data_IF_402786779356
#
_entry.id   IF_402786779356
#
_cell.length_a   1.000
_cell.length_b   1.000
_cell.length_c   1.000
_cell.angle_alpha   90.00
_cell.angle_beta   90.00
_cell.angle_gamma   90.00
#
_symmetry.space_group_name_H-M   'P 1'
#
loop_
_entity.id
_entity.type
_entity.pdbx_description
1 polymer ?
#
# COMPACT_ATOMS: atom_id res chain seq x y z
N UNK A 1 -10.13 -3.36 -19.74
CA UNK A 1 -9.86 -1.81 -19.10
C UNK A 1 -8.65 -2.70 -18.34
N UNK A 2 -6.86 -2.50 -18.43
CA UNK A 2 -6.54 -3.10 -17.44
C UNK A 2 -5.38 -1.88 -16.49
N UNK A 3 -6.01 -1.51 -15.00
CA UNK A 3 -5.58 -0.68 -14.47
C UNK A 3 -4.14 -0.14 -13.83
N UNK A 4 -3.43 -1.12 -13.55
CA UNK A 4 -1.89 -1.57 -13.75
C UNK A 4 -0.99 -0.88 -15.27
N UNK A 5 -1.83 -1.18 -15.74
CA UNK A 5 -1.28 -1.15 -17.26
C UNK A 5 -1.32 0.60 -17.86
N UNK A 6 -2.63 0.75 -17.33
CA UNK A 6 -2.75 2.53 -17.49
C UNK A 6 -2.30 3.20 -16.71
N UNK A 7 -1.76 3.01 -15.76
CA UNK A 7 -0.54 3.63 -14.09
C UNK A 7 0.50 3.83 -15.21
N UNK A 8 1.34 2.62 -15.35
CA UNK A 8 2.58 2.71 -15.70
C UNK A 8 2.90 3.46 -17.37
N UNK A 9 1.65 3.83 -18.13
CA UNK A 9 1.62 4.57 -19.42
C UNK A 9 1.26 5.32 -18.49
N UNK A 10 1.07 6.06 -17.98
CA UNK A 10 0.38 7.39 -17.02
C UNK A 10 1.69 8.07 -16.56
N UNK A 11 2.18 7.51 -15.99
CA UNK A 11 4.02 7.42 -14.86
C UNK A 11 4.70 7.86 -15.93
N UNK A 12 4.67 6.92 -17.13
CA UNK A 12 5.89 7.04 -18.37
C UNK A 12 5.43 8.18 -19.13
N UNK A 13 4.07 8.95 -19.84
CA UNK A 13 3.74 9.95 -20.83
C UNK A 13 3.89 11.06 -19.95
N UNK A 14 3.59 11.21 -18.52
CA UNK A 14 3.60 12.78 -17.90
C UNK A 14 5.14 12.49 -16.73
N UNK A 15 6.03 12.01 -17.37
CA UNK A 15 7.14 11.65 -16.28
C UNK A 15 7.35 12.89 -15.77
N UNK A 16 7.52 14.31 -15.95
CA UNK A 16 7.46 15.21 -14.96
C UNK A 16 6.72 15.98 -14.66
N UNK A 17 5.28 15.38 -14.63
CA UNK A 17 4.37 16.59 -14.28
C UNK A 17 3.89 15.98 -12.86
N UNK A 18 3.53 16.87 -11.85
CA UNK A 18 3.33 16.35 -10.77
C UNK A 18 1.88 15.08 -10.73
N UNK A 19 2.28 14.70 -9.41
CA UNK A 19 0.80 12.86 -9.25
C UNK A 19 0.49 13.06 -8.27
N UNK A 20 1.20 13.18 -7.60
CA UNK A 20 0.93 12.98 -5.82
C UNK A 20 1.27 13.82 -5.11
N UNK A 21 0.61 14.89 -4.08
CA UNK A 21 1.02 15.43 -2.96
C UNK A 21 0.14 15.23 -1.61
N UNK A 22 1.18 15.35 -0.52
CA UNK A 22 0.10 14.78 0.66
C UNK A 22 0.65 16.30 1.93
N UNK A 23 -0.78 15.98 2.46
CA UNK A 23 0.06 16.53 3.86
C UNK A 23 1.21 16.30 4.82
N UNK A 24 2.42 15.49 4.22
CA UNK A 24 3.25 15.27 4.96
C UNK A 24 4.32 16.21 4.24
N UNK A 25 4.06 16.65 3.32
CA UNK A 25 4.72 17.78 2.31
C UNK A 25 5.69 17.30 1.46
N UNK A 26 4.74 16.00 1.01
CA UNK A 26 5.41 14.43 0.37
C UNK A 26 5.00 15.40 -1.12
N UNK A 27 5.71 14.71 -2.38
CA UNK A 27 5.56 15.33 -3.52
C UNK A 27 6.25 14.66 -4.48
N UNK A 28 5.06 14.27 -5.47
CA UNK A 28 6.17 12.98 -6.61
C UNK A 28 5.29 13.42 -8.05
N UNK A 29 6.53 13.54 -8.87
CA UNK A 29 6.19 13.58 -10.41
C UNK A 29 5.80 12.40 -10.90
N UNK A 30 5.49 11.90 -11.91
CA UNK A 30 4.93 10.47 -12.82
C UNK A 30 6.48 9.66 -12.95
N UNK A 31 7.40 10.25 -13.09
CA UNK A 31 8.47 9.13 -12.71
C UNK A 31 9.23 9.27 -11.29
N UNK A 32 9.24 10.11 -10.55
CA UNK A 32 9.48 9.35 -8.97
C UNK A 32 8.12 8.68 -8.75
N UNK A 33 6.83 8.75 -8.94
CA UNK A 33 5.88 8.08 -7.92
C UNK A 33 5.97 6.17 -9.36
N UNK A 34 6.69 5.99 -10.30
CA UNK A 34 6.63 4.77 -11.31
C UNK A 34 8.28 3.82 -10.33
N UNK A 35 9.49 4.93 -10.13
CA UNK A 35 10.54 4.82 -10.09
C UNK A 35 9.89 4.44 -8.37
N UNK A 36 9.49 4.75 -7.54
CA UNK A 36 9.41 4.54 -6.20
C UNK A 36 8.58 3.14 -5.87
N UNK A 37 7.27 2.69 -6.98
CA UNK A 37 6.39 1.62 -6.77
C UNK A 37 7.26 0.33 -7.33
N UNK A 38 8.02 1.12 -8.27
CA UNK A 38 8.86 -0.30 -9.07
C UNK A 38 9.53 -0.65 -7.16
N UNK A 39 10.30 0.18 -6.92
CA UNK A 39 11.11 -0.07 -5.94
C UNK A 39 10.53 -1.06 -4.94
N UNK A 40 9.66 -0.05 -4.61
CA UNK A 40 8.71 -1.17 -3.44
C UNK A 40 8.15 -2.38 -3.88
N UNK A 41 7.47 -2.53 -5.06
CA UNK A 41 7.19 -4.07 -5.60
C UNK A 41 8.31 -5.11 -5.12
N UNK A 42 9.72 -4.39 -5.81
CA UNK A 42 10.77 -5.41 -5.46
C UNK A 42 10.87 -6.00 -4.39
N UNK A 43 11.04 -4.55 -3.56
CA UNK A 43 11.39 -4.85 -2.08
C UNK A 43 10.37 -5.94 -1.49
N UNK A 44 9.28 -5.68 -1.51
CA UNK A 44 8.27 -6.49 -1.29
C UNK A 44 8.07 -7.35 -1.51
N UNK A 45 8.43 -8.35 -2.79
CA UNK A 45 8.38 -9.66 -3.40
C UNK A 45 10.25 -10.35 -2.98
N UNK A 46 10.91 -9.59 -2.07
CA UNK A 46 12.26 -10.15 -1.96
C UNK A 46 12.26 -10.12 -0.33
N UNK A 47 12.09 -9.63 0.06
CA UNK A 47 12.33 -9.22 1.58
C UNK A 47 10.86 -9.80 2.52
N UNK A 48 9.64 -9.36 2.10
CA UNK A 48 8.16 -9.62 2.89
C UNK A 48 7.86 -10.58 1.93
N UNK A 49 7.09 -10.74 1.11
CA UNK A 49 5.99 -11.51 0.41
C UNK A 49 6.33 -12.80 0.06
N UNK A 50 5.37 -14.00 0.21
CA UNK A 50 5.47 -15.32 -0.27
C UNK A 50 4.96 -15.16 -1.92
N UNK A 51 5.35 -15.58 -2.44
CA UNK A 51 5.12 -16.49 -3.90
C UNK A 51 3.69 -16.73 -4.03
N UNK A 52 3.20 -17.37 -3.28
CA UNK A 52 2.27 -17.88 -3.10
C UNK A 52 0.75 -17.11 -2.61
N UNK A 53 1.26 -16.01 -1.73
CA UNK A 53 0.36 -15.05 -1.01
C UNK A 53 -0.37 -13.67 -2.39
N UNK A 54 -1.89 -14.28 -1.98
CA UNK A 54 -2.19 -13.29 -3.03
C UNK A 54 -3.08 -12.21 -2.41
N UNK A 55 -3.32 -11.98 -1.13
CA UNK A 55 -3.80 -10.61 -0.71
C UNK A 55 -3.00 -10.43 0.43
N UNK A 56 -3.01 -9.17 0.75
CA UNK A 56 -1.82 -8.24 1.08
C UNK A 56 -2.76 -6.84 1.95
N UNK A 57 -3.11 -6.55 3.16
CA UNK A 57 -3.40 -5.89 4.41
C UNK A 57 -2.73 -4.80 4.07
N UNK A 58 -3.26 -3.25 3.87
CA UNK A 58 -2.76 -2.08 3.77
C UNK A 58 -3.45 -1.20 5.27
N UNK A 59 -2.72 -1.32 6.40
CA UNK A 59 -3.13 -0.14 7.42
C UNK A 59 -2.26 0.74 7.59
N UNK A 60 -2.60 1.83 6.45
CA UNK A 60 -1.99 3.15 6.52
C UNK A 60 -2.54 4.27 6.54
N UNK A 61 -2.20 5.28 7.14
CA UNK A 61 -3.12 6.61 6.65
C UNK A 61 -2.93 7.03 5.30
N UNK A 62 -4.18 8.10 4.90
CA UNK A 62 -4.63 8.54 3.54
C UNK A 62 -2.84 9.26 2.94
N UNK A 63 -1.95 8.97 2.95
CA UNK A 63 -0.96 9.36 2.00
C UNK A 63 -0.25 8.62 0.99
N UNK A 64 0.88 9.45 0.47
CA UNK A 64 1.76 9.43 -0.65
C UNK A 64 2.17 7.92 -0.49
N UNK A 65 2.58 7.59 0.95
CA UNK A 65 2.82 5.61 1.36
C UNK A 65 1.99 4.66 0.76
N UNK A 66 0.45 5.33 0.81
CA UNK A 66 -0.55 4.41 1.08
C UNK A 66 -0.75 4.69 -0.81
N UNK A 67 -0.74 4.95 -1.18
CA UNK A 67 -0.82 4.67 -3.18
C UNK A 67 0.71 4.22 -3.41
N UNK A 68 1.59 4.46 -2.88
CA UNK A 68 2.76 3.42 -3.82
C UNK A 68 2.07 2.04 -2.50
N UNK A 69 2.25 1.40 -1.92
CA UNK A 69 1.49 0.19 -1.42
C UNK A 69 0.54 0.04 -2.58
N UNK A 70 -0.64 0.21 -2.56
CA UNK A 70 -1.59 -0.39 -3.62
C UNK A 70 -0.86 -0.15 -5.24
N UNK A 71 -0.57 0.35 -5.69
CA UNK A 71 0.47 0.71 -6.75
C UNK A 71 1.20 -0.49 -6.98
N UNK A 72 2.12 -0.18 -5.77
CA UNK A 72 3.44 -1.99 -6.05
C UNK A 72 2.67 -3.15 -5.63
N UNK A 73 1.92 -3.41 -5.20
CA UNK A 73 1.05 -4.54 -5.05
C UNK A 73 -0.60 -4.99 -6.21
N UNK A 74 -0.87 -4.20 -6.93
CA UNK A 74 -1.64 -3.69 -7.92
C UNK A 74 -0.79 -4.08 -9.35
N UNK A 75 0.48 -3.46 -9.27
CA UNK A 75 1.17 -4.15 -10.42
C UNK A 75 2.33 -5.66 -9.84
N UNK A 76 2.24 -5.98 -8.77
CA UNK A 76 2.49 -7.38 -8.24
C UNK A 76 1.49 -8.74 -9.02
N UNK A 77 0.49 -7.83 -9.01
CA UNK A 77 -0.63 -9.05 -9.50
C UNK A 77 -1.21 -9.16 -8.06
N UNK A 78 -1.05 -9.05 -6.82
CA UNK A 78 -1.69 -8.95 -5.81
C UNK A 78 -2.89 -8.46 -5.68
N UNK A 79 -3.41 -8.74 -4.72
CA UNK A 79 -4.97 -8.07 -3.93
C UNK A 79 -4.72 -7.00 -2.88
N UNK A 80 -4.74 -6.09 -2.83
CA UNK A 80 -4.47 -4.94 -1.73
C UNK A 80 -5.70 -4.76 -0.84
N UNK A 81 -5.95 -4.97 0.46
CA UNK A 81 -6.62 -5.24 1.21
C UNK A 81 -6.73 -3.99 2.20
N UNK A 82 -7.45 -2.79 1.75
CA UNK A 82 -7.23 -1.71 2.57
C UNK A 82 -8.40 -1.83 3.64
N UNK A 83 -7.17 -1.34 4.95
CA UNK A 83 -7.97 -2.11 6.12
C UNK A 83 -8.42 -0.48 7.08
N UNK A 84 -9.41 -0.79 7.45
CA UNK A 84 -9.68 0.91 8.09
C UNK A 84 -9.32 1.20 9.68
N UNK A 85 -8.22 1.69 9.46
CA UNK A 85 -7.57 2.33 10.99
C UNK A 85 -8.61 3.28 11.97
N UNK A 86 -9.63 3.36 11.26
CA UNK A 86 -10.34 4.28 12.29
C UNK A 86 -11.53 3.02 13.04
N UNK A 87 -11.96 1.69 12.76
CA UNK A 87 -12.26 0.85 13.01
C UNK A 87 -11.67 0.79 14.44
N UNK A 88 -12.19 -0.71 15.43
CA UNK A 88 -12.20 -1.17 16.40
C UNK A 88 -10.61 -2.53 16.50
N UNK A 89 -9.53 -2.77 17.01
CA UNK A 89 -9.20 -3.56 16.53
C UNK A 89 -9.75 -5.20 16.09
N UNK A 90 -10.81 -5.64 17.11
CA UNK A 90 -11.75 -6.86 16.70
C UNK A 90 -12.30 -6.55 15.49
N UNK A 91 -12.87 -5.20 14.37
CA UNK A 91 -13.24 -5.35 13.15
C UNK A 91 -12.53 -5.37 12.01
N UNK A 92 -11.02 -5.01 12.39
CA UNK A 92 -9.68 -5.34 12.08
C UNK A 92 -9.31 -6.66 11.73
N UNK A 93 -9.01 -7.42 12.79
CA UNK A 93 -8.58 -8.74 12.62
C UNK A 93 -9.67 -9.47 12.14
N UNK A 94 -11.11 -9.20 12.56
CA UNK A 94 -12.27 -10.02 11.71
C UNK A 94 -12.28 -9.70 9.98
N UNK A 95 -11.94 -8.33 9.47
CA UNK A 95 -11.72 -8.59 8.21
C UNK A 95 -9.75 -9.05 7.34
N UNK A 96 -9.16 -8.92 8.73
CA UNK A 96 -7.94 -9.92 8.15
C UNK A 96 -8.15 -10.77 7.76
N UNK A 97 -8.98 -12.06 8.83
CA UNK A 97 -9.53 -13.08 8.89
C UNK A 97 -9.98 -13.49 7.46
N UNK A 98 -11.16 -12.80 7.46
CA UNK A 98 -12.21 -13.00 6.14
C UNK A 98 -11.32 -13.10 4.84
N UNK A 99 -10.39 -11.84 4.91
CA UNK A 99 -9.77 -11.54 4.05
C UNK A 99 -8.37 -12.93 3.91
N UNK A 100 -8.39 -13.53 4.33
CA UNK A 100 -6.86 -14.53 4.61
C UNK A 100 -5.90 -13.82 4.01
N UNK A 101 -5.36 -12.75 5.01
CA UNK A 101 -4.31 -11.46 5.02
C UNK A 101 -3.16 -12.58 6.01
N UNK A 102 -1.75 -12.55 5.04
CA UNK A 102 -0.96 -13.33 6.15
C UNK A 102 -0.27 -11.58 6.50
N UNK A 103 0.40 -10.88 5.65
CA UNK A 103 1.14 -9.82 5.60
C UNK A 103 -0.18 -8.53 5.68
N UNK A 104 0.34 -7.28 6.72
CA UNK A 104 -0.59 -6.28 6.79
C UNK A 104 0.93 -5.03 6.47
N UNK A 105 1.18 -4.40 5.61
CA UNK A 105 1.47 -3.35 5.26
C UNK A 105 1.14 -2.15 5.81
N UNK A 106 2.34 -1.54 7.54
CA UNK A 106 2.16 -0.27 8.14
C UNK A 106 3.81 0.50 8.37
N UNK A 107 3.12 1.58 9.20
CA UNK A 107 3.75 2.10 9.64
C UNK A 107 4.19 2.48 10.64
N UNK A 108 5.85 2.57 11.63
CA UNK A 108 5.96 2.85 13.25
C UNK A 108 4.89 4.13 13.82
N UNK A 109 4.77 4.96 13.39
CA UNK A 109 3.67 5.93 13.16
C UNK A 109 2.64 5.45 13.83
N UNK A 110 1.90 4.42 12.29
CA UNK A 110 0.41 4.12 12.66
C UNK A 110 1.04 2.88 13.38
N UNK A 111 1.49 2.28 14.02
CA UNK A 111 1.53 1.05 15.10
C UNK A 111 1.29 1.48 16.43
N UNK A 112 1.89 2.82 16.75
CA UNK A 112 2.14 4.05 17.60
C UNK A 112 0.73 4.16 17.90
N UNK A 113 0.08 4.82 16.98
CA UNK A 113 -1.29 5.08 17.10
C UNK A 113 -2.31 3.86 17.62
N UNK A 114 -2.07 2.64 16.77
CA UNK A 114 -2.64 1.27 16.87
C UNK A 114 -2.85 0.83 18.52
N UNK A 115 -1.87 0.85 18.91
CA UNK A 115 -0.92 0.40 20.20
C UNK A 115 -2.66 1.15 21.15
N UNK A 116 -2.93 1.79 21.05
CA UNK A 116 -4.08 2.69 21.52
C UNK A 116 -4.96 1.55 21.43
N UNK A 117 -5.40 1.01 20.44
CA UNK A 117 -6.96 0.16 19.94
C UNK A 117 -6.67 -0.98 20.35
N UNK A 118 -5.91 -1.18 21.19
CA UNK A 118 -5.98 -2.74 21.57
C UNK A 118 -4.97 -3.92 20.87
N UNK A 119 -5.14 -5.29 20.96
CA UNK A 119 -4.03 -6.06 19.78
C UNK A 119 -4.62 -6.58 18.63
N UNK A 120 -3.79 -6.11 17.92
CA UNK A 120 -3.70 -6.03 16.39
C UNK A 120 -3.16 -7.92 16.50
N UNK A 121 -3.91 -8.92 15.90
CA UNK A 121 -3.37 -10.45 15.61
C UNK A 121 -3.11 -10.82 14.54
#
# INVERSE_FOLDING_TARGET
MILSRQFLRMCRRMMFRPKIADSTGMEMTGASLLMRTLILRRLLRREVLAADETNVGILLAPTAATVLANAALTIDRRVAVNLNYTASAELVNDCIAQAEVRHVLTSRRMLERLREKGPFD
#
